data_IF_939954649635
#
_entry.id   IF_939954649635
#
_cell.length_a   1.000
_cell.length_b   1.000
_cell.length_c   1.000
_cell.angle_alpha   90.00
_cell.angle_beta   90.00
_cell.angle_gamma   90.00
#
_symmetry.space_group_name_H-M   'P 1'
#
loop_
_entity.id
_entity.type
_entity.pdbx_description
1 polymer ?
#
# COMPACT_ATOMS: atom_id res chain seq x y z
N UNK A 1 -52.09 -4.62 2.96
CA UNK A 1 -50.87 -5.79 2.43
C UNK A 1 -50.32 -4.74 1.85
N UNK A 2 -48.89 -4.33 2.33
CA UNK A 2 -48.19 -3.29 2.15
C UNK A 2 -47.23 -4.02 0.68
N UNK A 3 -46.95 -2.75 -0.08
CA UNK A 3 -46.30 -3.03 -1.09
C UNK A 3 -44.79 -3.16 -0.81
N UNK A 4 -43.76 -3.43 -1.83
CA UNK A 4 -42.45 -4.05 -1.75
C UNK A 4 -41.21 -2.64 -2.48
N UNK A 5 -40.62 -1.63 -2.15
CA UNK A 5 -39.94 -1.00 -1.97
C UNK A 5 -39.14 -1.25 -3.91
N UNK A 6 -39.27 -0.38 -4.70
CA UNK A 6 -38.87 -0.08 -6.16
C UNK A 6 -37.51 0.58 -5.97
N UNK A 7 -36.86 -0.56 -6.61
CA UNK A 7 -34.49 0.05 -6.16
C UNK A 7 -34.94 1.19 -7.62
N UNK A 8 -33.91 2.26 -7.41
CA UNK A 8 -33.55 3.11 -8.60
C UNK A 8 -33.06 2.56 -10.00
N UNK A 9 -34.06 3.10 -10.95
CA UNK A 9 -33.25 2.69 -12.34
C UNK A 9 -32.61 3.75 -13.01
N UNK A 10 -31.39 3.56 -13.09
CA UNK A 10 -30.38 4.09 -13.77
C UNK A 10 -31.15 4.51 -15.22
N UNK A 11 -31.27 5.68 -15.72
CA UNK A 11 -31.43 6.03 -16.94
C UNK A 11 -30.38 6.13 -17.74
N UNK A 12 -30.82 5.77 -19.15
CA UNK A 12 -30.07 5.49 -19.69
C UNK A 12 -29.10 6.81 -20.20
N UNK A 13 -30.24 8.14 -20.69
CA UNK A 13 -29.50 9.44 -20.20
C UNK A 13 -29.09 9.61 -19.42
N UNK A 14 -28.82 9.38 -18.29
CA UNK A 14 -27.95 9.52 -17.00
C UNK A 14 -26.99 9.10 -17.63
N UNK A 15 -26.98 7.62 -17.79
CA UNK A 15 -25.23 6.83 -18.35
C UNK A 15 -24.49 7.75 -19.06
N UNK A 16 -25.23 8.24 -20.59
CA UNK A 16 -24.29 8.95 -21.13
C UNK A 16 -23.78 10.33 -21.29
N UNK A 17 -24.53 10.45 -20.15
CA UNK A 17 -24.18 11.91 -19.57
C UNK A 17 -22.66 12.12 -18.54
N UNK A 18 -22.92 11.16 -17.77
CA UNK A 18 -21.67 10.69 -17.40
C UNK A 18 -20.41 10.09 -18.25
N UNK A 19 -20.94 9.39 -19.08
CA UNK A 19 -20.05 9.09 -20.12
C UNK A 19 -19.10 9.95 -21.09
N UNK A 20 -20.37 10.75 -21.43
CA UNK A 20 -19.50 12.51 -22.35
C UNK A 20 -18.51 13.10 -21.03
N UNK A 21 -18.97 13.13 -19.61
CA UNK A 21 -17.89 13.35 -19.02
C UNK A 21 -17.01 13.20 -18.96
N UNK A 22 -16.29 11.54 -19.00
CA UNK A 22 -15.46 10.86 -18.74
C UNK A 22 -14.80 10.90 -20.27
N UNK A 23 -15.38 10.96 -21.57
CA UNK A 23 -14.79 11.16 -22.68
C UNK A 23 -14.05 12.42 -22.93
N UNK A 24 -14.43 13.26 -22.45
CA UNK A 24 -13.66 14.75 -22.10
C UNK A 24 -12.79 14.83 -21.30
N UNK A 25 -12.93 14.14 -20.51
CA UNK A 25 -11.32 14.31 -19.18
C UNK A 25 -10.83 13.06 -19.97
N UNK A 26 -10.65 12.40 -20.83
CA UNK A 26 -9.77 11.49 -21.56
C UNK A 26 -9.00 13.01 -22.50
N UNK A 27 -9.64 13.60 -23.11
CA UNK A 27 -9.17 14.51 -24.33
C UNK A 27 -9.07 15.72 -24.24
N UNK A 28 -8.31 16.46 -23.23
CA UNK A 28 -7.56 17.53 -22.88
C UNK A 28 -6.19 17.32 -22.79
N UNK A 29 -5.70 16.59 -23.61
CA UNK A 29 -4.41 17.02 -24.16
C UNK A 29 -4.24 18.61 -24.75
N UNK A 30 -4.17 19.44 -23.66
CA UNK A 30 -4.28 20.63 -24.80
C UNK A 30 -2.93 20.47 -25.40
N UNK A 31 -3.14 22.07 -26.66
CA UNK A 31 -2.00 22.07 -27.62
C UNK A 31 -0.98 22.92 -26.87
N UNK A 32 -0.79 23.64 -25.29
CA UNK A 32 0.00 24.68 -24.52
C UNK A 32 0.74 24.01 -24.07
N UNK A 33 0.93 22.44 -23.80
CA UNK A 33 2.11 21.95 -23.54
C UNK A 33 3.01 21.47 -23.68
N UNK A 34 3.16 21.72 -25.56
CA UNK A 34 4.28 21.57 -26.69
C UNK A 34 5.22 22.43 -26.39
N UNK A 35 5.21 23.73 -25.96
CA UNK A 35 6.27 24.49 -25.86
C UNK A 35 7.55 24.12 -24.45
N UNK A 36 6.96 23.66 -23.52
CA UNK A 36 7.78 23.22 -22.36
C UNK A 36 8.65 21.79 -22.63
N UNK A 37 8.16 20.95 -23.85
CA UNK A 37 9.02 19.70 -24.07
C UNK A 37 10.63 20.21 -24.43
N UNK A 38 10.73 21.44 -25.32
CA UNK A 38 12.34 21.84 -25.82
C UNK A 38 13.37 22.30 -25.22
N UNK A 39 12.50 22.84 -24.07
CA UNK A 39 13.99 23.30 -23.25
C UNK A 39 15.16 22.35 -22.24
N UNK A 40 15.61 22.05 -23.03
CA UNK A 40 17.36 21.08 -22.60
C UNK A 40 16.97 21.19 -20.59
N UNK A 41 16.94 21.01 -19.93
CA UNK A 41 17.70 20.45 -18.85
C UNK A 41 17.24 20.45 -17.61
N UNK A 42 17.58 19.53 -16.83
CA UNK A 42 17.10 19.17 -15.22
C UNK A 42 15.99 18.08 -14.98
N UNK A 43 16.02 16.94 -14.73
CA UNK A 43 15.48 16.69 -13.14
C UNK A 43 13.74 17.24 -13.04
N UNK A 44 12.81 15.91 -13.19
CA UNK A 44 11.78 16.24 -12.11
C UNK A 44 10.85 14.81 -12.84
N UNK A 45 10.66 14.07 -11.63
CA UNK A 45 9.59 13.30 -11.84
C UNK A 45 7.91 13.27 -12.58
N UNK A 46 7.56 12.72 -12.80
CA UNK A 46 6.11 12.14 -12.96
C UNK A 46 5.79 10.78 -13.75
N UNK A 47 5.45 9.81 -13.30
CA UNK A 47 5.73 8.24 -13.98
C UNK A 47 3.95 7.97 -13.42
N UNK A 48 2.85 9.00 -13.75
CA UNK A 48 1.53 8.49 -13.63
C UNK A 48 1.40 7.49 -14.21
N UNK A 49 0.73 6.09 -13.54
CA UNK A 49 0.00 5.03 -14.33
C UNK A 49 -1.55 5.33 -13.66
N UNK A 50 -1.90 5.68 -14.99
CA UNK A 50 -3.08 5.54 -14.88
C UNK A 50 -4.06 3.61 -14.26
N UNK A 51 -4.80 3.78 -13.24
CA UNK A 51 -5.26 2.31 -12.78
C UNK A 51 -6.42 1.80 -14.10
N UNK A 52 -6.38 1.14 -14.77
CA UNK A 52 -7.64 0.07 -15.07
C UNK A 52 -8.23 -0.25 -14.41
N UNK A 53 -9.42 0.08 -13.74
CA UNK A 53 -10.73 -0.60 -13.14
C UNK A 53 -11.54 -1.62 -14.15
N UNK A 54 -11.07 -3.13 -13.72
CA UNK A 54 -11.94 -4.31 -14.25
C UNK A 54 -13.12 -4.72 -13.50
N UNK A 55 -13.84 -3.72 -14.26
CA UNK A 55 -15.15 -4.25 -13.39
C UNK A 55 -16.11 -5.68 -13.91
N UNK A 56 -15.72 -6.31 -13.69
CA UNK A 56 -16.62 -7.48 -13.52
C UNK A 56 -17.35 -8.18 -12.71
N UNK A 57 -18.20 -7.98 -12.18
CA UNK A 57 -19.55 -8.58 -11.02
C UNK A 57 -19.39 -8.80 -10.08
N UNK A 58 -18.14 -8.80 -9.61
CA UNK A 58 -17.23 -9.37 -8.08
C UNK A 58 -16.66 -8.27 -7.41
N UNK A 59 -16.66 -8.27 -5.98
CA UNK A 59 -15.81 -7.72 -5.24
C UNK A 59 -14.81 -6.73 -6.05
N UNK A 60 -14.93 -5.52 -6.13
CA UNK A 60 -13.90 -4.80 -6.61
C UNK A 60 -12.66 -4.82 -5.56
N UNK A 61 -11.76 -5.23 -5.98
CA UNK A 61 -9.83 -5.24 -5.18
C UNK A 61 -9.56 -4.00 -5.35
N UNK A 62 -9.38 -3.13 -4.59
CA UNK A 62 -9.05 -1.84 -4.68
C UNK A 62 -7.37 -1.99 -4.93
N UNK A 63 -6.77 -2.22 -6.13
CA UNK A 63 -5.41 -1.86 -6.33
C UNK A 63 -4.44 -0.55 -6.28
N UNK A 64 -3.39 -0.07 -5.25
CA UNK A 64 -2.72 0.78 -5.53
C UNK A 64 -1.65 0.28 -5.68
N UNK A 65 -0.40 1.38 -5.88
CA UNK A 65 0.99 1.37 -5.83
C UNK A 65 1.63 1.86 -4.09
N UNK A 66 2.42 1.25 -3.94
CA UNK A 66 3.34 1.97 -2.48
C UNK A 66 3.81 3.14 -3.07
N UNK A 67 3.17 4.42 -2.41
CA UNK A 67 3.75 5.60 -3.09
C UNK A 67 4.92 5.58 -2.30
N UNK A 68 4.81 5.92 -0.69
CA UNK A 68 5.99 5.92 0.34
C UNK A 68 6.72 4.65 0.92
N UNK A 69 7.97 4.60 0.33
CA UNK A 69 8.78 3.37 0.45
C UNK A 69 9.64 3.86 1.88
N UNK A 70 10.06 5.25 2.59
CA UNK A 70 10.35 5.40 3.95
C UNK A 70 10.22 4.86 4.64
N UNK A 71 9.27 4.06 4.92
CA UNK A 71 8.91 3.15 5.68
C UNK A 71 7.96 2.33 6.01
N UNK A 72 7.75 1.11 6.33
CA UNK A 72 6.82 0.31 6.28
C UNK A 72 6.15 -0.49 7.29
N UNK A 73 5.28 -0.61 7.54
CA UNK A 73 4.47 -1.63 8.69
C UNK A 73 3.86 -2.83 8.39
N UNK A 74 4.90 -3.68 9.25
CA UNK A 74 4.79 -5.01 9.47
C UNK A 74 4.05 -5.50 10.66
N UNK A 75 2.65 -6.07 10.03
CA UNK A 75 1.65 -6.75 11.19
C UNK A 75 2.04 -8.01 11.60
N UNK A 76 1.79 -8.21 13.10
CA UNK A 76 1.85 -9.74 14.08
C UNK A 76 0.26 -10.63 13.72
N UNK A 77 -0.44 -9.67 13.44
CA UNK A 77 -1.91 -10.33 12.86
C UNK A 77 -3.00 -8.85 12.43
N UNK A 78 -3.99 -9.88 11.42
CA UNK A 78 -4.81 -8.41 10.37
C UNK A 78 -5.84 -7.56 11.41
N UNK A 79 -5.36 -7.37 12.35
CA UNK A 79 -6.01 -5.89 13.22
C UNK A 79 -5.65 -4.63 12.63
N UNK A 80 -6.49 -3.61 12.13
CA UNK A 80 -6.19 -2.70 11.96
C UNK A 80 -7.39 -1.69 12.76
N UNK A 81 -6.83 -0.54 13.64
CA UNK A 81 -7.72 0.41 14.05
C UNK A 81 -7.63 1.71 13.99
N UNK A 82 -7.47 2.30 13.24
CA UNK A 82 -7.10 3.72 13.01
C UNK A 82 -6.20 3.60 12.50
N UNK A 83 -5.09 4.58 12.83
CA UNK A 83 -3.83 4.02 12.98
C UNK A 83 -2.52 3.21 13.80
N UNK A 84 -3.37 2.20 15.07
CA UNK A 84 -2.95 1.40 15.58
C UNK A 84 -2.77 0.00 15.11
N UNK A 85 -2.00 -0.69 15.13
CA UNK A 85 -1.54 -2.01 14.35
C UNK A 85 -0.76 -2.85 15.47
N UNK A 86 -1.30 -4.15 15.59
CA UNK A 86 -0.23 -4.93 16.33
C UNK A 86 0.78 -5.23 15.44
N UNK A 87 2.15 -4.70 16.01
CA UNK A 87 3.36 -5.48 15.06
C UNK A 87 4.28 -3.80 15.19
N UNK A 88 5.26 -3.88 14.24
CA UNK A 88 6.22 -2.59 14.25
C UNK A 88 6.69 -2.33 13.10
N UNK A 89 6.85 -0.83 12.69
CA UNK A 89 7.32 0.04 11.99
C UNK A 89 8.83 -0.37 11.39
N UNK A 90 9.23 -0.46 10.14
CA UNK A 90 10.54 -0.71 9.81
C UNK A 90 10.65 0.94 8.93
N UNK A 91 11.93 1.14 9.48
CA UNK A 91 12.59 2.32 8.84
C UNK A 91 13.82 2.34 8.64
N UNK A 92 14.74 1.83 7.27
CA UNK A 92 16.01 1.50 6.95
C UNK A 92 16.43 2.91 6.67
N UNK A 93 17.96 3.43 7.34
CA UNK A 93 18.49 4.28 7.48
C UNK A 93 19.93 4.15 7.16
N UNK A 94 20.67 5.11 6.52
CA UNK A 94 22.30 5.33 6.73
C UNK A 94 22.44 4.95 8.01
N UNK A 95 23.35 4.12 8.20
CA UNK A 95 23.68 3.35 9.39
C UNK A 95 24.87 4.86 10.42
N UNK A 96 24.64 5.79 11.29
CA UNK A 96 25.81 6.51 11.95
C UNK A 96 26.70 5.02 12.65
N UNK A 97 28.13 5.92 12.59
CA UNK A 97 28.92 4.83 13.28
C UNK A 97 28.39 4.54 14.99
N UNK A 98 28.40 4.33 15.68
CA UNK A 98 28.72 3.89 17.20
C UNK A 98 29.13 4.79 17.77
N UNK A 99 28.30 6.25 18.45
CA UNK A 99 28.82 7.57 18.87
C UNK A 99 28.95 8.64 17.88
N UNK A 100 27.97 8.95 16.85
CA UNK A 100 27.71 9.79 15.91
C UNK A 100 25.97 9.79 16.07
N UNK A 101 25.59 11.31 15.99
CA UNK A 101 24.14 11.52 16.07
C UNK A 101 23.76 11.60 15.25
N UNK A 102 22.22 10.78 15.09
CA UNK A 102 22.05 9.99 13.74
C UNK A 102 21.74 11.14 12.89
N UNK A 103 22.01 11.61 12.18
CA UNK A 103 21.50 12.79 11.09
C UNK A 103 20.89 12.41 10.11
N UNK A 104 19.41 10.88 10.44
CA UNK A 104 18.84 10.26 9.78
C UNK A 104 17.55 11.37 9.42
N UNK A 105 18.44 12.22 8.00
CA UNK A 105 17.35 13.47 7.52
C UNK A 105 16.92 12.78 6.19
N UNK A 106 17.30 11.43 5.81
CA UNK A 106 16.69 10.95 4.70
C UNK A 106 16.77 9.34 4.85
N UNK A 107 15.47 8.47 5.04
CA UNK A 107 15.78 7.17 5.07
C UNK A 107 15.71 6.56 3.88
N UNK A 108 16.59 5.45 3.54
CA UNK A 108 17.00 4.53 2.89
C UNK A 108 15.13 4.01 2.18
N UNK A 109 15.06 4.05 0.92
CA UNK A 109 13.94 3.42 0.33
C UNK A 109 13.77 2.11 0.60
N UNK A 110 12.22 1.44 1.19
CA UNK A 110 12.54 0.05 1.35
C UNK A 110 12.00 -0.45 -0.25
N UNK A 111 12.59 -1.14 -1.36
CA UNK A 111 12.07 -1.64 -2.30
C UNK A 111 11.22 -2.53 -2.04
N UNK A 112 11.49 -3.41 -1.36
CA UNK A 112 10.80 -4.59 -0.78
C UNK A 112 10.05 -4.97 0.07
N UNK A 113 8.98 -4.10 0.38
CA UNK A 113 8.25 -4.54 2.04
C UNK A 113 8.17 -5.83 2.47
N UNK A 114 8.06 -6.84 1.57
CA UNK A 114 7.74 -8.08 1.94
C UNK A 114 8.71 -8.50 3.03
N UNK A 115 10.05 -9.03 1.10
CA UNK A 115 11.18 -9.31 2.25
C UNK A 115 11.74 -9.15 3.39
N UNK A 116 11.62 -7.29 3.61
CA UNK A 116 11.81 -7.13 4.70
C UNK A 116 10.83 -7.71 6.01
N UNK A 117 9.75 -7.63 5.85
CA UNK A 117 9.02 -7.93 6.95
C UNK A 117 8.75 -9.64 7.14
N UNK A 118 9.28 -10.37 6.07
CA UNK A 118 9.91 -11.58 6.43
C UNK A 118 10.97 -11.64 6.91
N UNK A 119 11.87 -11.06 6.84
CA UNK A 119 13.14 -10.83 7.45
C UNK A 119 12.82 -10.82 9.21
N UNK A 120 11.79 -9.57 9.59
CA UNK A 120 11.17 -9.07 10.91
C UNK A 120 10.75 -10.04 11.53
N UNK A 121 9.97 -11.13 10.93
CA UNK A 121 9.20 -12.71 11.28
C UNK A 121 10.34 -12.97 11.68
N UNK A 122 11.25 -13.90 10.63
CA UNK A 122 12.40 -14.65 10.82
C UNK A 122 13.02 -14.11 12.02
N UNK A 123 13.35 -13.05 12.08
CA UNK A 123 13.94 -12.71 13.68
C UNK A 123 13.37 -12.64 15.01
N UNK A 124 12.04 -13.32 14.87
CA UNK A 124 10.95 -13.23 16.34
C UNK A 124 11.05 -11.75 16.67
N UNK A 125 10.74 -11.17 15.77
CA UNK A 125 10.76 -9.63 16.18
C UNK A 125 8.91 -9.59 16.45
N UNK A 126 7.93 -9.86 15.58
CA UNK A 126 6.75 -10.36 16.00
C UNK A 126 5.98 -11.49 16.30
N UNK A 127 5.45 -11.56 17.43
CA UNK A 127 4.53 -12.44 18.02
C UNK A 127 3.34 -12.29 17.87
N UNK A 128 2.21 -13.40 17.57
CA UNK A 128 0.50 -12.85 17.39
C UNK A 128 0.10 -13.32 18.52
N UNK A 129 0.95 -13.39 19.53
CA UNK A 129 0.25 -14.16 21.10
C UNK A 129 0.77 -12.80 21.57
N UNK A 130 1.59 -11.92 21.25
CA UNK A 130 1.42 -10.61 22.13
C UNK A 130 0.73 -9.57 22.27
N UNK A 131 0.40 -9.35 23.05
CA UNK A 131 -0.72 -8.07 22.87
C UNK A 131 -0.81 -6.72 22.02
N UNK A 132 0.93 -5.96 22.05
CA UNK A 132 1.32 -5.34 21.05
C UNK A 132 1.60 -5.83 19.95
N UNK A 133 1.65 -7.41 19.82
CA UNK A 133 2.25 -7.73 17.87
C UNK A 133 3.96 -8.23 18.13
N UNK A 134 4.70 -7.70 19.47
CA UNK A 134 5.91 -7.45 19.52
C UNK A 134 6.53 -8.47 20.32
N UNK A 135 7.77 -9.55 20.00
CA UNK A 135 8.01 -9.92 20.74
C UNK A 135 9.36 -9.50 21.53
N UNK A 136 9.39 -9.79 23.04
CA UNK A 136 10.18 -9.14 24.16
C UNK A 136 11.91 -9.06 23.76
N UNK A 137 12.72 -7.87 23.48
CA UNK A 137 13.93 -8.38 22.81
C UNK A 137 14.61 -9.39 23.57
N UNK A 138 14.88 -10.15 24.39
CA UNK A 138 15.22 -10.64 25.15
C UNK A 138 15.10 -12.42 23.85
N UNK A 139 14.00 -12.35 23.89
CA UNK A 139 13.40 -13.70 23.12
C UNK A 139 13.56 -13.47 21.59
N UNK A 140 14.15 -12.85 20.85
CA UNK A 140 14.56 -12.34 19.51
C UNK A 140 15.57 -13.09 19.23
N UNK A 141 15.71 -13.66 17.50
CA UNK A 141 16.09 -14.96 17.19
C UNK A 141 17.36 -13.95 16.27
N UNK A 142 18.13 -14.00 16.83
CA UNK A 142 19.33 -13.83 16.05
C UNK A 142 19.80 -14.52 14.44
N UNK A 143 19.63 -15.36 15.18
CA UNK A 143 19.64 -16.61 13.82
C UNK A 143 18.57 -16.54 12.81
N UNK A 144 17.81 -15.37 12.91
CA UNK A 144 16.86 -15.07 11.82
C UNK A 144 16.24 -16.11 11.30
N UNK A 145 15.77 -17.41 12.08
CA UNK A 145 15.15 -19.05 11.84
C UNK A 145 13.78 -18.82 12.24
N UNK A 146 13.19 -18.33 13.11
CA UNK A 146 11.89 -17.80 13.67
C UNK A 146 10.59 -18.64 12.40
N UNK A 147 9.89 -19.00 12.89
CA UNK A 147 8.29 -19.52 11.17
C UNK A 147 7.69 -18.05 10.83
N UNK A 148 7.75 -17.74 9.99
CA UNK A 148 6.88 -16.76 9.31
C UNK A 148 5.88 -17.25 8.42
N UNK A 149 5.03 -16.51 8.73
CA UNK A 149 3.69 -17.38 8.58
C UNK A 149 3.35 -17.11 6.62
N UNK A 150 2.52 -17.44 6.11
CA UNK A 150 2.82 -18.41 4.75
C UNK A 150 0.86 -18.11 4.88
N UNK A 151 0.12 -17.06 3.83
CA UNK A 151 0.64 -16.17 3.18
C UNK A 151 0.78 -15.04 3.94
N UNK A 152 1.30 -13.89 3.52
CA UNK A 152 1.89 -12.41 3.53
C UNK A 152 1.59 -11.79 2.38
N UNK A 153 0.40 -10.88 2.82
CA UNK A 153 0.20 -10.03 1.32
C UNK A 153 0.78 -8.41 2.14
N UNK A 154 1.10 -7.69 1.04
CA UNK A 154 1.13 -6.46 0.91
C UNK A 154 -0.07 -5.39 0.83
N UNK A 155 -0.43 -4.47 1.61
CA UNK A 155 -1.48 -3.82 1.43
C UNK A 155 -0.89 -2.57 1.66
N UNK A 156 -1.72 -1.19 0.72
CA UNK A 156 -1.13 0.01 1.03
C UNK A 156 -2.57 0.48 1.63
N UNK A 157 -1.50 1.41 2.64
CA UNK A 157 -2.46 2.20 3.60
C UNK A 157 -2.60 3.49 3.10
N UNK A 158 -3.78 4.38 3.43
CA UNK A 158 -3.76 5.62 3.16
C UNK A 158 -3.21 6.74 2.90
N UNK A 159 -1.71 6.54 3.80
CA UNK A 159 -0.77 7.27 3.40
C UNK A 159 0.52 7.31 2.25
N UNK A 160 -0.23 6.12 1.63
CA UNK A 160 0.55 5.81 0.42
C UNK A 160 2.01 4.42 1.05
N UNK A 161 1.49 4.42 2.36
CA UNK A 161 3.21 3.46 2.79
C UNK A 161 2.52 1.66 2.66
N UNK A 162 3.69 0.60 2.26
CA UNK A 162 3.50 -0.39 2.43
C UNK A 162 2.79 -0.88 4.20
N UNK A 163 1.90 -1.84 3.80
CA UNK A 163 1.55 -2.79 5.41
C UNK A 163 1.16 -4.07 4.61
N UNK A 164 2.27 -4.84 5.53
CA UNK A 164 2.49 -6.67 5.32
C UNK A 164 1.53 -7.31 6.29
N UNK A 165 0.94 -8.06 5.84
CA UNK A 165 -0.29 -8.20 6.67
C UNK A 165 -0.30 -9.94 6.59
N UNK A 166 -0.37 -10.87 7.48
CA UNK A 166 -0.84 -12.25 8.00
C UNK A 166 -1.76 -12.75 7.04
N UNK A 167 -2.50 -13.01 6.23
CA UNK A 167 -3.13 -14.05 5.29
C UNK A 167 -2.94 -13.34 3.84
N UNK A 168 -4.12 -14.13 2.87
CA UNK A 168 -4.28 -13.90 1.74
C UNK A 168 -4.79 -12.54 1.19
N UNK A 169 -4.75 -12.17 -0.05
CA UNK A 169 -5.00 -10.56 -0.58
C UNK A 169 -6.12 -10.29 -0.05
N UNK A 170 -6.91 -10.80 0.78
CA UNK A 170 -8.63 -10.54 0.74
C UNK A 170 -8.42 -9.66 2.34
N UNK A 171 -7.53 -10.01 2.86
CA UNK A 171 -6.74 -9.62 4.06
C UNK A 171 -7.14 -7.84 3.76
N UNK A 172 -6.58 -7.40 3.04
CA UNK A 172 -6.43 -5.94 2.65
C UNK A 172 -7.89 -5.68 2.24
N UNK A 173 -8.64 -5.97 1.72
CA UNK A 173 -10.21 -5.55 2.08
C UNK A 173 -11.06 -5.59 3.08
N UNK A 174 -10.63 -6.70 3.67
CA UNK A 174 -11.56 -6.68 4.75
C UNK A 174 -10.94 -5.55 6.45
N UNK A 175 -9.54 -5.26 6.28
CA UNK A 175 -9.10 -3.78 6.74
C UNK A 175 -9.35 -2.49 6.12
N UNK A 176 -10.17 -2.56 5.16
CA UNK A 176 -10.45 -1.21 3.93
C UNK A 176 -9.04 -0.29 3.51
N UNK A 177 -8.23 -1.32 3.17
CA UNK A 177 -7.01 -0.86 2.67
C UNK A 177 -7.04 -1.55 1.05
N UNK A 178 -6.18 -1.01 0.50
CA UNK A 178 -5.68 -1.30 -1.21
C UNK A 178 -4.45 -2.24 -1.31
N UNK A 179 -5.00 -3.36 -2.36
CA UNK A 179 -4.34 -4.48 -2.10
C UNK A 179 -2.65 -3.65 -3.17
N UNK A 180 -1.63 -4.06 -2.97
CA UNK A 180 -0.29 -3.57 -3.61
C UNK A 180 -0.32 -4.16 -5.42
N UNK A 181 -0.59 -2.82 -5.80
CA UNK A 181 -0.87 -3.66 -7.37
C UNK A 181 0.81 -4.26 -7.75
N UNK A 182 0.69 -5.39 -8.60
CA UNK A 182 2.39 -6.11 -8.94
C UNK A 182 2.71 -4.95 -10.01
N UNK A 183 4.23 -4.95 -9.47
CA UNK A 183 5.49 -4.11 -10.49
C UNK A 183 5.54 -5.14 -11.31
N UNK A 184 5.11 -4.52 -12.97
CA UNK A 184 5.41 -4.95 -14.11
C UNK A 184 6.36 -5.74 -14.39
N UNK A 185 6.44 -6.42 -14.92
CA UNK A 185 8.00 -7.83 -14.97
C UNK A 185 8.74 -6.53 -15.83
#
# INVERSE_FOLDING_TARGET
>A
MNESPRSPRFSAERSAAVEALLANVVRDGTSENRHFQNTKGKRILLAGVAIALVATGGAVIMQLPVADKSSIDCFARAELHGSRFPGTTVVLGEGTRVGEPSTQRNPIPIEDALAACRHVWAQHVLDPDAPDGRTHPSLRDGSSSYPVPDPLTVCVLNDGRAAVIPGDEKVCGSLGLALKTPTAP
#
